data_IF_579147824619
#
_entry.id   IF_579147824619
#
_cell.length_a   1.000
_cell.length_b   1.000
_cell.length_c   1.000
_cell.angle_alpha   90.00
_cell.angle_beta   90.00
_cell.angle_gamma   90.00
#
_symmetry.space_group_name_H-M   'P 1'
#
loop_
_entity.id
_entity.type
_entity.pdbx_description
1 polymer ?
#
# COMPACT_ATOMS: atom_id res chain seq x y z
N UNK A 1 2.47 23.62 -19.89
CA UNK A 1 2.71 22.38 -19.55
C UNK A 1 3.49 22.48 -18.15
N UNK A 2 4.19 23.17 -17.77
CA UNK A 2 5.18 23.03 -16.47
C UNK A 2 4.34 23.12 -15.28
N UNK A 3 2.86 23.85 -15.25
CA UNK A 3 1.81 23.51 -13.98
C UNK A 3 1.30 22.44 -13.39
N UNK A 4 1.33 21.46 -14.17
CA UNK A 4 0.91 20.54 -14.50
C UNK A 4 1.43 19.48 -13.09
N UNK A 5 2.63 19.69 -13.73
CA UNK A 5 3.91 18.76 -12.91
C UNK A 5 3.60 19.03 -11.42
N UNK A 6 3.36 20.38 -10.87
CA UNK A 6 3.24 20.88 -9.83
C UNK A 6 2.54 20.56 -8.76
N UNK A 7 1.01 19.93 -9.67
CA UNK A 7 0.08 19.42 -8.45
C UNK A 7 0.17 17.82 -8.85
N UNK A 8 1.05 17.05 -9.24
CA UNK A 8 1.55 15.68 -8.78
C UNK A 8 1.85 15.33 -7.54
N UNK A 9 1.28 14.59 -6.87
CA UNK A 9 2.26 14.68 -5.17
C UNK A 9 3.71 14.09 -5.08
N UNK A 10 4.26 13.99 -4.78
CA UNK A 10 5.46 13.98 -4.83
C UNK A 10 6.26 12.26 -4.70
N UNK A 11 5.30 11.08 -4.11
CA UNK A 11 5.68 10.20 -4.47
C UNK A 11 5.14 9.37 -5.44
N UNK A 12 4.68 10.21 -6.68
CA UNK A 12 4.42 9.54 -7.62
C UNK A 12 5.35 10.01 -8.65
N UNK A 13 6.24 11.54 -8.38
CA UNK A 13 7.03 11.91 -9.15
C UNK A 13 7.80 11.01 -8.60
N UNK A 14 8.48 10.76 -7.63
CA UNK A 14 9.40 10.01 -7.26
C UNK A 14 9.95 9.08 -7.61
N UNK A 15 8.69 7.74 -7.98
CA UNK A 15 8.69 6.27 -8.45
C UNK A 15 8.76 6.63 -9.96
N UNK A 16 7.95 7.80 -10.70
CA UNK A 16 8.75 7.71 -11.52
C UNK A 16 9.43 8.11 -12.28
N UNK A 17 10.36 9.15 -11.39
CA UNK A 17 11.95 9.42 -12.36
C UNK A 17 12.85 8.02 -11.95
N UNK A 18 12.61 7.33 -10.47
CA UNK A 18 13.37 6.46 -10.41
C UNK A 18 13.16 5.12 -11.44
N UNK A 19 11.96 5.43 -11.62
CA UNK A 19 11.90 4.39 -12.95
C UNK A 19 12.31 4.55 -14.14
N UNK A 20 12.19 5.87 -14.74
CA UNK A 20 12.78 6.30 -15.52
C UNK A 20 14.35 6.64 -15.86
N UNK A 21 15.13 7.01 -14.65
CA UNK A 21 16.43 6.21 -14.24
C UNK A 21 16.97 4.98 -14.50
N UNK A 22 16.03 4.30 -13.77
CA UNK A 22 16.17 2.62 -14.02
C UNK A 22 16.58 1.83 -15.43
N UNK A 23 15.77 2.41 -16.01
CA UNK A 23 15.37 1.83 -17.53
C UNK A 23 16.65 2.38 -18.75
N UNK A 24 16.90 4.18 -17.96
CA UNK A 24 17.97 3.77 -18.90
C UNK A 24 19.04 3.52 -18.05
N UNK A 25 19.09 3.66 -17.55
CA UNK A 25 20.53 2.76 -16.47
C UNK A 25 20.54 1.17 -17.22
N UNK A 26 19.31 0.58 -17.26
CA UNK A 26 19.52 -1.03 -17.93
C UNK A 26 19.65 -0.85 -18.82
N UNK A 27 19.44 0.17 -19.94
CA UNK A 27 19.44 0.03 -21.34
C UNK A 27 21.09 0.48 -21.50
N UNK A 28 21.40 1.26 -21.15
CA UNK A 28 22.87 1.26 -21.38
C UNK A 28 24.02 1.05 -20.41
N UNK A 29 23.65 0.05 -19.58
CA UNK A 29 24.49 -1.19 -19.11
C UNK A 29 24.22 -2.19 -20.18
N UNK A 30 23.00 -2.74 -20.80
CA UNK A 30 23.45 -4.19 -21.63
C UNK A 30 24.07 -3.64 -22.52
N UNK A 31 23.90 -2.55 -23.19
CA UNK A 31 25.20 -2.30 -24.57
C UNK A 31 26.75 -1.92 -23.81
N UNK A 32 26.84 -1.60 -23.08
CA UNK A 32 28.27 -2.03 -22.05
C UNK A 32 28.47 -2.99 -21.92
N UNK A 33 27.87 -3.74 -20.94
CA UNK A 33 28.18 -4.97 -20.34
C UNK A 33 28.05 -6.25 -20.54
N UNK A 34 27.39 -6.30 -21.63
CA UNK A 34 25.93 -7.68 -22.47
C UNK A 34 26.03 -8.70 -21.39
N UNK A 35 25.64 -8.21 -19.76
CA UNK A 35 25.29 -9.27 -18.64
C UNK A 35 23.97 -9.12 -18.53
N UNK A 36 23.18 -10.27 -18.70
CA UNK A 36 21.71 -10.58 -18.61
C UNK A 36 21.43 -10.81 -17.01
N UNK A 37 21.99 -11.11 -16.38
CA UNK A 37 21.38 -10.94 -14.79
C UNK A 37 20.78 -9.29 -14.27
N UNK A 38 22.55 -8.60 -14.31
CA UNK A 38 22.01 -7.25 -13.97
C UNK A 38 21.11 -6.60 -14.86
N UNK A 39 21.16 -6.88 -16.05
CA UNK A 39 20.52 -5.82 -17.45
C UNK A 39 19.06 -6.30 -16.62
N UNK A 40 18.36 -7.92 -16.65
CA UNK A 40 17.06 -8.31 -15.52
C UNK A 40 17.06 -7.78 -15.00
N UNK A 41 17.39 -7.53 -13.36
CA UNK A 41 17.31 -6.81 -12.29
C UNK A 41 17.55 -5.52 -12.27
N UNK A 42 17.98 -4.64 -13.18
CA UNK A 42 17.87 -3.16 -13.81
C UNK A 42 16.36 -3.01 -14.20
N UNK A 43 16.07 -3.47 -15.27
CA UNK A 43 14.46 -3.21 -16.08
C UNK A 43 13.90 -3.98 -15.03
N UNK A 44 13.50 -5.00 -14.32
CA UNK A 44 12.56 -5.46 -13.28
C UNK A 44 12.73 -4.30 -12.17
N UNK A 45 13.96 -3.68 -11.83
CA UNK A 45 13.01 -2.83 -10.53
C UNK A 45 12.93 -0.99 -11.47
N UNK A 46 13.18 -1.02 -12.36
CA UNK A 46 12.43 -0.08 -13.37
C UNK A 46 10.92 -0.69 -13.57
N UNK A 47 10.93 -1.54 -14.32
CA UNK A 47 9.43 -1.54 -14.23
C UNK A 47 8.28 -1.75 -13.15
N UNK A 48 8.99 -2.02 -11.69
CA UNK A 48 8.17 -2.07 -10.57
C UNK A 48 8.15 -1.00 -9.96
N UNK A 49 9.42 0.07 -10.12
CA UNK A 49 9.00 1.19 -9.92
C UNK A 49 8.00 1.94 -10.89
N UNK A 50 7.70 2.27 -11.75
CA UNK A 50 7.13 2.26 -12.78
C UNK A 50 5.56 2.07 -12.48
N UNK A 51 5.45 0.90 -12.18
CA UNK A 51 4.09 0.57 -11.57
C UNK A 51 3.27 0.74 -10.58
N UNK A 52 4.65 0.82 -9.65
CA UNK A 52 4.23 1.90 -8.53
C UNK A 52 3.71 3.01 -8.71
N UNK A 53 4.62 3.99 -9.68
CA UNK A 53 3.99 5.14 -9.76
C UNK A 53 2.48 5.28 -10.54
N UNK A 54 2.20 4.49 -11.75
CA UNK A 54 1.20 3.90 -11.90
C UNK A 54 -0.48 3.82 -10.82
N UNK A 55 -0.10 2.87 -9.76
CA UNK A 55 -0.89 3.04 -9.12
C UNK A 55 -1.24 3.73 -8.06
N UNK A 56 -0.31 4.34 -7.71
CA UNK A 56 -0.04 5.81 -6.72
C UNK A 56 -1.12 6.99 -7.54
N UNK A 57 -0.86 6.82 -9.22
CA UNK A 57 -1.51 8.20 -9.69
C UNK A 57 -3.01 8.08 -10.20
N UNK A 58 -3.08 6.18 -10.00
CA UNK A 58 -4.52 5.70 -10.35
C UNK A 58 -5.23 6.16 -8.68
N UNK A 59 -5.10 5.90 -7.74
CA UNK A 59 -5.47 6.03 -7.03
C UNK A 59 -5.60 7.57 -6.50
N UNK A 60 -4.80 8.37 -6.50
CA UNK A 60 -5.20 10.12 -6.35
C UNK A 60 -6.39 10.61 -7.35
N UNK A 61 -6.70 9.84 -8.55
CA UNK A 61 -7.65 10.16 -9.55
C UNK A 61 -8.96 9.85 -8.91
N UNK A 62 -9.11 8.67 -8.00
CA UNK A 62 -10.42 8.49 -7.40
C UNK A 62 -10.58 8.93 -6.20
N UNK A 63 -9.50 9.31 -5.42
CA UNK A 63 -9.62 10.64 -4.47
C UNK A 63 -10.71 11.94 -4.88
N UNK A 64 -11.97 12.10 -4.56
CA UNK A 64 -13.23 12.99 -4.82
C UNK A 64 -11.92 14.22 -4.47
N UNK A 65 -12.31 15.06 -5.41
CA UNK A 65 -11.75 16.73 -5.52
C UNK A 65 -11.90 16.96 -3.98
N UNK A 66 -10.77 17.07 -2.77
CA UNK A 66 -10.48 17.56 -1.54
C UNK A 66 -11.45 18.78 -1.62
N UNK A 67 -12.93 19.15 -0.83
CA UNK A 67 -13.57 20.31 -0.31
C UNK A 67 -12.17 21.18 0.04
N UNK A 68 -11.87 22.48 -0.52
CA UNK A 68 -11.23 23.40 -0.70
C UNK A 68 -9.68 23.78 -0.01
N UNK A 69 -9.14 23.25 -0.90
CA UNK A 69 -7.04 23.42 -0.22
C UNK A 69 -7.10 24.76 0.72
N UNK A 70 -7.77 25.60 0.79
CA UNK A 70 -7.30 26.49 2.08
C UNK A 70 -7.94 25.92 3.25
N UNK A 71 -8.42 24.97 3.22
CA UNK A 71 -9.45 24.85 4.64
C UNK A 71 -7.97 23.66 5.10
N UNK A 72 -7.76 22.84 4.41
CA UNK A 72 -6.83 21.83 4.96
C UNK A 72 -4.92 22.28 4.95
N UNK A 73 -5.38 22.73 6.43
CA UNK A 73 -4.05 22.83 6.99
C UNK A 73 -3.28 21.56 7.34
N UNK A 74 -3.43 20.53 6.77
CA UNK A 74 -3.43 18.82 7.18
C UNK A 74 -2.67 18.37 6.09
N UNK A 75 -1.08 17.98 6.59
CA UNK A 75 -0.10 17.36 5.86
C UNK A 75 -1.50 15.88 5.19
N UNK A 76 -0.44 14.82 4.85
CA UNK A 76 -0.65 13.16 4.54
C UNK A 76 -1.66 12.73 5.89
N UNK A 77 -1.10 13.21 7.21
CA UNK A 77 -2.22 12.68 7.85
C UNK A 77 -3.28 13.54 8.75
N UNK A 78 -3.77 14.78 7.94
CA UNK A 78 -5.05 15.64 8.09
C UNK A 78 -6.40 14.91 8.52
N UNK A 79 -5.86 13.66 8.11
CA UNK A 79 -7.51 12.88 8.12
C UNK A 79 -6.80 11.89 9.32
N UNK A 80 -6.84 11.86 10.40
CA UNK A 80 -6.88 10.79 12.02
C UNK A 80 -7.90 9.90 11.73
N UNK A 81 -9.13 9.74 10.70
CA UNK A 81 -10.24 9.10 11.04
C UNK A 81 -10.06 7.60 10.81
N UNK A 82 -8.97 7.25 10.12
CA UNK A 82 -8.53 6.28 10.54
C UNK A 82 -8.53 5.26 11.95
N UNK A 83 -9.29 4.37 11.92
CA UNK A 83 -9.00 3.45 12.90
C UNK A 83 -7.63 2.34 13.00
N UNK A 84 -6.95 2.77 13.90
CA UNK A 84 -5.48 1.80 14.00
C UNK A 84 -5.71 0.47 14.51
N UNK A 85 -5.41 -0.42 13.47
CA UNK A 85 -4.92 -1.02 13.51
C UNK A 85 -5.16 -2.05 15.47
N UNK A 86 -5.73 -2.72 15.94
CA UNK A 86 -5.25 -3.68 17.65
C UNK A 86 -4.33 -4.25 17.90
N UNK A 87 -3.56 -4.05 19.08
CA UNK A 87 -2.42 -5.13 18.70
C UNK A 87 -2.34 -6.65 18.42
N UNK A 88 -1.60 -7.15 17.61
CA UNK A 88 -2.30 -8.42 17.06
C UNK A 88 -0.57 -9.20 17.04
N UNK A 89 -0.10 -10.61 17.23
CA UNK A 89 0.85 -11.14 16.90
C UNK A 89 1.06 -11.89 15.80
N UNK A 90 0.21 -11.60 14.59
CA UNK A 90 -0.24 -12.46 13.58
C UNK A 90 0.84 -12.02 12.27
N UNK A 91 1.69 -10.39 12.48
CA UNK A 91 2.68 -10.21 11.93
C UNK A 91 3.92 -10.73 11.81
N UNK A 92 4.15 -11.39 13.49
CA UNK A 92 5.62 -11.55 13.43
C UNK A 92 5.27 -13.55 13.17
N UNK A 93 3.66 -14.01 13.70
CA UNK A 93 4.11 -15.42 13.28
C UNK A 93 3.87 -15.55 11.60
N UNK A 94 3.31 -14.55 11.13
CA UNK A 94 3.51 -15.24 8.95
C UNK A 94 5.28 -14.68 9.22
N UNK A 95 5.85 -13.60 9.53
CA UNK A 95 7.36 -12.72 9.64
C UNK A 95 8.20 -14.67 9.73
N UNK A 96 7.91 -15.16 10.84
CA UNK A 96 8.74 -16.28 11.76
C UNK A 96 8.43 -17.75 10.67
N UNK A 97 6.90 -17.73 9.77
CA UNK A 97 7.21 -18.85 9.15
C UNK A 97 7.73 -18.53 7.90
N UNK A 98 7.78 -17.15 6.93
CA UNK A 98 8.67 -16.92 6.46
C UNK A 98 10.47 -17.55 6.35
N UNK A 99 10.68 -17.13 7.41
CA UNK A 99 11.91 -17.01 7.92
C UNK A 99 12.48 -18.59 8.17
N UNK A 100 11.18 -19.64 8.09
CA UNK A 100 11.45 -20.96 8.18
C UNK A 100 11.54 -21.41 7.10
N UNK A 101 10.61 -21.04 6.13
CA UNK A 101 10.98 -20.69 4.54
C UNK A 101 12.10 -20.89 4.20
N UNK A 102 12.87 -19.87 4.89
CA UNK A 102 13.99 -19.20 3.91
C UNK A 102 15.12 -20.19 3.99
N UNK A 103 14.97 -20.69 5.09
CA UNK A 103 15.92 -22.24 5.64
C UNK A 103 15.61 -22.64 5.01
N UNK A 104 14.80 -22.87 4.51
CA UNK A 104 14.38 -24.60 3.91
C UNK A 104 14.86 -24.31 2.53
N UNK A 105 15.19 -23.37 1.65
CA UNK A 105 16.50 -23.06 0.55
C UNK A 105 17.32 -23.61 0.81
N UNK A 106 17.88 -23.97 1.62
CA UNK A 106 18.90 -23.72 2.30
C UNK A 106 18.91 -25.48 3.24
N UNK A 107 18.56 -26.24 3.95
CA UNK A 107 18.57 -27.07 4.41
C UNK A 107 17.43 -28.20 4.02
N UNK A 108 16.63 -27.94 2.92
CA UNK A 108 16.09 -28.67 2.67
C UNK A 108 14.08 -28.10 2.37
N UNK A 109 13.52 -29.00 1.15
CA UNK A 109 12.33 -28.68 1.33
C UNK A 109 11.10 -29.04 2.19
N UNK A 110 11.40 -29.86 3.42
CA UNK A 110 10.85 -30.15 4.32
C UNK A 110 10.52 -28.87 5.15
N UNK A 111 11.34 -28.09 5.81
CA UNK A 111 11.17 -26.64 6.26
C UNK A 111 10.00 -25.88 6.03
N UNK A 112 9.96 -26.03 4.50
CA UNK A 112 9.09 -25.32 3.78
C UNK A 112 7.61 -25.31 3.54
N UNK A 113 7.23 -26.99 4.04
CA UNK A 113 5.96 -27.62 4.07
C UNK A 113 5.98 -27.65 5.79
N UNK A 114 6.81 -27.40 6.70
CA UNK A 114 6.59 -26.84 7.98
C UNK A 114 6.49 -25.63 8.12
N UNK A 115 7.26 -24.60 7.48
CA UNK A 115 6.81 -23.26 7.58
C UNK A 115 5.19 -22.81 6.93
N UNK A 116 4.69 -23.88 6.27
CA UNK A 116 3.31 -23.22 5.90
C UNK A 116 1.95 -23.33 6.73
N UNK A 117 2.50 -24.12 7.46
CA UNK A 117 1.62 -24.46 8.93
C UNK A 117 1.28 -22.80 9.54
N UNK A 118 2.29 -22.42 9.81
CA UNK A 118 2.05 -21.15 10.62
C UNK A 118 2.29 -20.05 9.89
N UNK A 119 2.74 -19.42 8.29
CA UNK A 119 2.19 -19.12 7.49
C UNK A 119 0.80 -18.50 7.39
N UNK A 120 0.56 -20.14 7.42
CA UNK A 120 -0.97 -19.74 6.96
C UNK A 120 -2.02 -19.72 8.13
N UNK A 121 -1.90 -20.06 9.15
CA UNK A 121 -2.95 -19.56 10.52
C UNK A 121 -2.11 -18.21 11.05
N UNK A 122 -1.20 -17.73 10.55
CA UNK A 122 -0.88 -15.85 10.67
C UNK A 122 -1.85 -15.39 9.52
N UNK A 123 -1.57 -15.36 8.54
CA UNK A 123 -2.54 -14.67 7.41
C UNK A 123 -4.13 -14.99 7.78
N UNK A 124 -4.18 -15.96 8.35
CA UNK A 124 -6.30 -16.20 8.57
C UNK A 124 -6.43 -15.52 9.58
N UNK A 125 -5.36 -15.35 10.40
CA UNK A 125 -5.84 -14.62 11.86
C UNK A 125 -5.80 -12.97 11.42
N UNK A 126 -4.57 -12.47 10.77
CA UNK A 126 -4.57 -11.24 10.14
C UNK A 126 -5.75 -10.89 9.34
N UNK A 127 -6.11 -11.11 8.49
CA UNK A 127 -7.25 -11.14 7.69
C UNK A 127 -8.15 -11.22 8.53
N UNK A 128 -8.38 -12.22 9.17
CA UNK A 128 -9.66 -12.28 10.28
C UNK A 128 -10.05 -10.84 11.10
N UNK A 129 -8.48 -10.45 12.18
CA UNK A 129 -8.96 -9.00 12.35
C UNK A 129 -8.94 -7.79 11.76
N UNK A 130 -8.35 -8.13 10.49
CA UNK A 130 -8.88 -6.86 9.63
C UNK A 130 -10.33 -7.20 9.53
N UNK A 131 -10.74 -7.92 8.87
CA UNK A 131 -12.65 -7.90 8.31
C UNK A 131 -13.06 -7.70 9.78
N UNK A 132 -13.05 -8.03 10.88
CA UNK A 132 -13.14 -7.90 11.99
C UNK A 132 -13.42 -5.94 12.21
N UNK A 133 -12.21 -5.80 12.01
CA UNK A 133 -12.19 -4.24 12.33
C UNK A 133 -12.98 -3.71 11.30
N UNK A 134 -13.34 -3.57 9.82
CA UNK A 134 -13.70 -3.28 8.81
C UNK A 134 -15.19 -3.27 8.88
N UNK A 135 -15.84 -4.17 9.83
CA UNK A 135 -17.06 -5.03 9.87
C UNK A 135 -17.47 -3.70 11.28
N UNK A 136 -16.66 -3.45 12.22
CA UNK A 136 -17.09 -2.62 13.30
C UNK A 136 -17.36 -1.24 12.61
N UNK A 137 -16.33 -0.62 11.67
CA UNK A 137 -16.27 0.69 11.63
C UNK A 137 -17.57 1.15 10.76
N UNK A 138 -17.78 0.18 9.35
CA UNK A 138 -18.78 -0.13 8.68
C UNK A 138 -20.47 0.29 10.00
N UNK A 139 -20.31 -0.68 10.86
CA UNK A 139 -21.26 -0.72 11.80
C UNK A 139 -21.18 0.65 12.35
N UNK A 140 -20.38 1.56 13.40
CA UNK A 140 -20.76 3.08 13.74
C UNK A 140 -20.95 3.70 12.53
N UNK A 141 -20.27 3.90 11.36
CA UNK A 141 -20.81 4.65 10.03
C UNK A 141 -22.78 4.50 9.99
N UNK A 142 -23.01 3.65 9.50
CA UNK A 142 -24.39 3.23 9.74
C UNK A 142 -25.00 4.11 11.06
N UNK A 143 -24.89 3.44 12.18
CA UNK A 143 -25.52 4.15 13.31
C UNK A 143 -25.67 5.47 13.77
N UNK A 144 -24.16 6.25 12.99
CA UNK A 144 -24.47 7.73 12.86
C UNK A 144 -25.09 8.05 11.98
N UNK A 145 -25.32 7.68 10.79
CA UNK A 145 -26.42 8.07 10.05
C UNK A 145 -27.70 7.71 9.88
N UNK A 146 -28.38 7.24 11.18
CA UNK A 146 -29.41 6.85 11.39
C UNK A 146 -30.06 7.49 12.22
N UNK A 147 -28.64 7.83 12.72
CA UNK A 147 -29.17 8.79 14.33
C UNK A 147 -29.10 11.07 13.97
N UNK A 148 -28.78 10.83 12.66
CA UNK A 148 -28.72 11.90 12.38
C UNK A 148 -29.74 12.09 11.00
N UNK A 149 -30.79 10.69 10.74
CA UNK A 149 -31.79 10.73 9.94
C UNK A 149 -32.97 11.29 11.10
N UNK A 150 -33.15 10.64 12.23
CA UNK A 150 -33.72 11.09 13.06
C UNK A 150 -33.71 12.18 14.02
N UNK A 151 -32.96 13.18 13.42
CA UNK A 151 -32.97 14.54 14.51
C UNK A 151 -34.66 14.88 13.57
N UNK A 152 -35.50 15.79 14.15
CA UNK A 152 -36.36 16.65 13.58
C UNK A 152 -35.30 18.08 12.62
N UNK A 153 -35.98 18.40 11.76
CA UNK A 153 -35.22 19.37 11.17
C UNK A 153 -34.62 20.56 11.89
N UNK A 154 -33.78 21.58 11.71
CA UNK A 154 -33.30 22.84 12.87
C UNK A 154 -34.68 23.22 12.33
N UNK A 155 -35.41 23.81 13.14
CA UNK A 155 -36.33 24.46 12.60
C UNK A 155 -35.25 26.33 13.02
N UNK A 156 -34.23 26.17 12.14
CA UNK A 156 -33.60 28.02 12.27
C UNK A 156 -34.82 28.65 10.99
N UNK A 157 -35.42 29.49 11.77
CA UNK A 157 -36.40 30.93 11.31
C UNK A 157 -35.56 32.35 11.66
#
# INVERSE_FOLDING_TARGET
>A
MIERLRRQPEEVLFFARSAAFALVVATVYWFVSYEPAGTTLLGLFGVASAFAAILLARGQRRAAPATDPEAIGGGPFADESGRVPTQTFAPLQVGSGLAIAGLGLVFGPWLILAALLPIALGAVTWLGSVGAELEATEHSDTALADGMAGLPPSVDG
#
